data_IF_444889548907
#
_entry.id   IF_444889548907
#
_cell.length_a   1.000
_cell.length_b   1.000
_cell.length_c   1.000
_cell.angle_alpha   90.00
_cell.angle_beta   90.00
_cell.angle_gamma   90.00
#
_symmetry.space_group_name_H-M   'P 1'
#
loop_
_entity.id
_entity.type
_entity.pdbx_description
1 polymer ?
#
# COMPACT_ATOMS: atom_id res chain seq x y z
N UNK A 1 -23.70 3.07 -14.64
CA UNK A 1 -23.32 2.47 -13.84
C UNK A 1 -21.78 3.86 -13.90
N UNK A 2 -21.12 4.46 -12.70
CA UNK A 2 -20.12 4.79 -12.62
C UNK A 2 -19.24 3.70 -12.36
N UNK A 3 -17.89 3.86 -12.89
CA UNK A 3 -16.93 2.61 -13.09
C UNK A 3 -16.24 3.24 -11.77
N UNK A 4 -16.22 1.62 -11.44
CA UNK A 4 -15.42 1.63 -10.11
C UNK A 4 -14.04 1.88 -10.53
N UNK A 5 -12.95 3.18 -9.71
CA UNK A 5 -12.00 3.29 -9.73
C UNK A 5 -10.90 2.55 -8.55
N UNK A 6 -10.14 1.73 -9.10
CA UNK A 6 -9.81 1.06 -7.78
C UNK A 6 -8.05 1.38 -8.07
N UNK A 7 -7.02 1.95 -7.40
CA UNK A 7 -5.38 2.18 -7.32
C UNK A 7 -5.31 1.38 -6.64
N UNK A 8 -4.05 0.58 -7.10
CA UNK A 8 -3.05 0.23 -5.85
C UNK A 8 -1.71 0.84 -5.80
N UNK A 9 -0.28 1.50 -4.61
CA UNK A 9 0.61 1.93 -4.43
C UNK A 9 1.41 1.03 -3.90
N UNK A 10 2.39 0.14 -4.43
CA UNK A 10 3.85 -0.23 -4.26
C UNK A 10 4.55 1.31 -4.27
N UNK A 11 5.54 1.35 -3.29
CA UNK A 11 6.07 2.29 -3.14
C UNK A 11 8.26 1.89 -2.22
N UNK A 12 9.21 2.71 -2.64
CA UNK A 12 10.06 3.09 -1.95
C UNK A 12 10.10 3.55 -0.48
N UNK A 13 10.83 3.60 0.51
CA UNK A 13 10.91 3.88 1.54
C UNK A 13 11.13 5.48 1.22
N UNK A 14 10.75 6.45 1.45
CA UNK A 14 11.34 8.22 1.03
C UNK A 14 11.07 8.35 -0.39
N UNK A 15 10.33 7.66 -1.58
CA UNK A 15 10.05 7.73 -2.51
C UNK A 15 8.39 8.98 -2.98
N UNK A 16 8.00 9.19 -1.64
CA UNK A 16 7.02 9.92 -1.74
C UNK A 16 5.48 9.52 -1.76
N UNK A 17 5.74 8.58 -2.23
CA UNK A 17 4.58 7.08 -2.44
C UNK A 17 3.15 7.15 -1.78
N UNK A 18 3.65 7.60 -0.38
CA UNK A 18 1.88 8.24 0.24
C UNK A 18 1.54 9.03 -0.26
N UNK A 19 2.43 10.38 -0.06
CA UNK A 19 2.44 11.99 -0.30
C UNK A 19 1.78 11.85 -1.96
N UNK A 20 1.39 10.76 -2.56
CA UNK A 20 1.07 10.80 -4.25
C UNK A 20 -0.06 9.99 -4.07
N UNK A 21 -0.14 8.95 -3.04
CA UNK A 21 -1.94 8.45 -2.96
C UNK A 21 -2.87 9.44 -2.49
N UNK A 22 -2.18 10.54 -1.22
CA UNK A 22 -2.64 11.30 -1.16
C UNK A 22 -3.54 12.53 -1.65
N UNK A 23 -2.79 12.97 -2.41
CA UNK A 23 -2.60 13.94 -3.72
C UNK A 23 -3.83 13.22 -4.53
N UNK A 24 -3.37 11.88 -5.22
CA UNK A 24 -4.58 10.98 -5.68
C UNK A 24 -6.12 11.61 -5.05
N UNK A 25 -5.85 11.20 -4.46
CA UNK A 25 -7.29 11.18 -3.07
C UNK A 25 -7.96 12.08 -3.12
N UNK A 26 -6.97 13.28 -2.98
CA UNK A 26 -7.64 14.56 -2.82
C UNK A 26 -8.62 15.12 -3.55
N UNK A 27 -7.73 14.82 -5.45
CA UNK A 27 -8.06 15.53 -6.66
C UNK A 27 -9.37 14.56 -7.02
N UNK A 28 -9.20 13.26 -6.92
CA UNK A 28 -10.13 12.45 -7.02
C UNK A 28 -11.35 12.16 -6.26
N UNK A 29 -11.08 12.61 -5.32
CA UNK A 29 -12.24 12.92 -3.82
C UNK A 29 -12.90 11.16 -3.59
N UNK A 30 -11.36 10.72 -3.79
CA UNK A 30 -11.94 9.06 -3.27
C UNK A 30 -10.85 8.52 -2.36
N UNK A 31 -11.08 7.60 -1.48
CA UNK A 31 -10.45 7.52 -0.05
C UNK A 31 -9.18 6.57 -0.29
N UNK A 32 -8.37 6.61 0.35
CA UNK A 32 -6.72 6.61 0.19
C UNK A 32 -6.84 5.72 2.06
N UNK A 33 -6.58 4.10 1.97
CA UNK A 33 -5.98 3.08 2.46
C UNK A 33 -5.09 2.83 2.82
N UNK A 34 -4.49 3.27 3.76
CA UNK A 34 -2.77 2.38 4.33
C UNK A 34 -3.01 1.68 4.92
N UNK A 35 -1.87 0.78 5.60
CA UNK A 35 -1.34 0.10 6.45
C UNK A 35 -2.30 0.24 7.76
N UNK A 36 -2.11 1.65 8.28
CA UNK A 36 -2.86 1.87 9.68
C UNK A 36 -4.21 2.11 9.72
N UNK A 37 -5.16 2.79 8.50
CA UNK A 37 -6.22 2.81 8.14
C UNK A 37 -6.89 1.22 7.98
N UNK A 38 -6.21 0.15 7.06
CA UNK A 38 -6.63 -0.61 6.70
C UNK A 38 -6.52 -1.43 8.05
N UNK A 39 -5.87 -1.62 9.09
CA UNK A 39 -5.63 -2.22 10.07
C UNK A 39 -6.72 -1.52 11.19
N UNK A 40 -6.73 -0.97 11.09
CA UNK A 40 -8.10 0.29 12.14
C UNK A 40 -9.24 -0.46 11.23
N UNK A 41 -9.98 -0.30 10.36
CA UNK A 41 -10.88 -1.09 9.75
C UNK A 41 -10.77 -2.54 10.04
N UNK A 42 -9.93 -3.16 9.88
CA UNK A 42 -10.09 -4.41 10.58
C UNK A 42 -10.32 -4.89 12.04
N UNK A 43 -10.01 -3.49 12.90
CA UNK A 43 -10.79 -3.51 13.89
C UNK A 43 -12.45 -3.28 14.78
N UNK A 44 -12.69 -2.38 13.49
CA UNK A 44 -14.03 -2.15 13.50
C UNK A 44 -14.85 -2.92 12.50
N UNK A 45 -14.53 -3.66 11.80
CA UNK A 45 -15.84 -3.92 11.03
C UNK A 45 -15.69 -5.43 11.38
N UNK A 46 -15.40 -6.28 12.30
CA UNK A 46 -15.84 -7.68 13.16
C UNK A 46 -15.29 -8.45 12.22
N UNK A 47 -14.34 -8.34 10.82
CA UNK A 47 -13.53 -9.33 10.33
C UNK A 47 -12.76 -10.14 10.71
N UNK A 48 -12.19 -9.35 11.49
CA UNK A 48 -10.91 -9.90 12.50
C UNK A 48 -12.13 -11.61 13.15
N UNK A 49 -12.76 -10.83 13.94
CA UNK A 49 -13.95 -11.80 14.43
C UNK A 49 -14.29 -13.35 13.81
N UNK A 50 -14.77 -12.92 12.58
CA UNK A 50 -15.18 -14.05 11.92
C UNK A 50 -14.19 -14.25 11.49
N UNK A 51 -12.70 -14.42 10.77
CA UNK A 51 -11.43 -14.75 9.96
C UNK A 51 -11.21 -16.22 11.51
N UNK A 52 -11.05 -15.32 13.00
CA UNK A 52 -11.27 -16.17 14.16
C UNK A 52 -11.97 -17.31 14.37
N UNK A 53 -13.49 -17.25 14.33
CA UNK A 53 -14.08 -17.69 14.19
C UNK A 53 -14.29 -19.15 13.20
N UNK A 54 -13.88 -18.70 11.83
CA UNK A 54 -13.28 -19.83 10.91
C UNK A 54 -12.36 -20.39 10.82
N UNK A 55 -11.22 -20.22 11.55
CA UNK A 55 -9.84 -20.56 11.58
C UNK A 55 -9.04 -21.18 13.07
N UNK A 56 -9.66 -20.74 14.24
CA UNK A 56 -9.15 -21.13 15.00
C UNK A 56 -9.69 -20.71 16.62
N UNK A 57 -10.35 -21.39 17.47
CA UNK A 57 -10.43 -20.46 19.15
C UNK A 57 -9.28 -19.84 19.57
N UNK A 58 -8.24 -20.76 19.61
CA UNK A 58 -6.72 -19.89 20.00
C UNK A 58 -5.93 -19.07 19.37
N UNK A 59 -6.34 -18.87 18.10
CA UNK A 59 -5.55 -17.62 17.56
C UNK A 59 -6.12 -16.08 17.86
N UNK A 60 -7.91 -16.15 18.17
CA UNK A 60 -8.42 -15.41 18.92
C UNK A 60 -7.94 -14.46 20.25
N UNK A 61 -7.42 -15.18 21.24
CA UNK A 61 -6.62 -14.61 22.25
C UNK A 61 -5.83 -14.30 22.03
N UNK A 62 -4.97 -14.67 21.17
CA UNK A 62 -3.55 -13.95 20.41
C UNK A 62 -4.23 -12.42 19.98
N UNK A 63 -4.85 -12.14 19.21
CA UNK A 63 -5.05 -10.89 17.96
C UNK A 63 -5.99 -9.95 19.31
N UNK A 64 -6.68 -10.54 20.10
CA UNK A 64 -7.35 -9.88 21.51
C UNK A 64 -6.51 -9.33 22.68
N UNK A 65 -5.25 -9.88 22.67
CA UNK A 65 -4.03 -9.55 23.58
C UNK A 65 -2.95 -8.90 23.37
N UNK A 66 -2.63 -8.93 22.06
CA UNK A 66 -1.16 -7.83 21.61
C UNK A 66 -0.85 -7.62 20.67
N UNK A 67 -0.06 -6.63 21.33
CA UNK A 67 0.75 -5.60 20.49
C UNK A 67 2.08 -6.44 20.13
N UNK A 68 2.72 -7.69 19.84
CA UNK A 68 3.69 -8.32 20.04
C UNK A 68 3.34 -9.94 19.63
N UNK A 69 3.95 -10.46 18.07
CA UNK A 69 3.67 -11.84 17.96
C UNK A 69 2.40 -12.49 17.02
N UNK A 70 1.67 -11.66 16.24
CA UNK A 70 0.69 -12.05 15.19
C UNK A 70 1.04 -12.73 14.19
N UNK A 71 0.66 -13.75 14.34
CA UNK A 71 1.34 -14.88 13.33
C UNK A 71 1.07 -13.52 11.91
N UNK A 72 1.99 -13.09 11.30
CA UNK A 72 2.23 -12.28 10.18
C UNK A 72 1.16 -13.08 8.96
N UNK A 73 0.74 -14.13 8.89
CA UNK A 73 -0.36 -15.33 7.64
C UNK A 73 -1.66 -14.87 8.29
N UNK A 74 -2.15 -14.70 9.37
CA UNK A 74 -3.33 -14.18 10.06
C UNK A 74 -2.85 -12.94 10.05
N UNK A 75 -2.24 -12.08 10.10
CA UNK A 75 -2.41 -10.47 9.90
C UNK A 75 -2.87 -10.42 8.22
N UNK A 76 -2.31 -10.87 7.32
CA UNK A 76 -2.00 -11.01 6.05
C UNK A 76 -3.37 -11.39 5.47
N UNK A 77 -4.22 -12.33 6.28
CA UNK A 77 -5.77 -12.71 5.45
C UNK A 77 -6.58 -11.87 6.24
N UNK A 78 -6.32 -11.39 7.38
CA UNK A 78 -7.27 -10.44 8.08
C UNK A 78 -6.96 -9.24 7.33
N UNK A 79 -6.17 -8.60 7.08
CA UNK A 79 -5.89 -7.36 5.63
C UNK A 79 -6.38 -7.21 4.53
N UNK A 80 -6.42 -8.86 3.77
CA UNK A 80 -6.70 -9.05 2.83
C UNK A 80 -8.03 -9.07 2.73
N UNK A 81 -9.13 -8.90 3.36
CA UNK A 81 -10.07 -9.38 3.61
C UNK A 81 -10.90 -8.41 3.76
N UNK A 82 -10.10 -7.66 4.62
CA UNK A 82 -10.58 -5.66 5.19
C UNK A 82 -10.74 -5.03 3.45
N UNK A 83 -9.18 -5.61 2.44
CA UNK A 83 -9.22 -5.02 1.78
C UNK A 83 -9.96 -5.05 0.43
N UNK A 84 -10.17 -6.14 0.23
CA UNK A 84 -11.60 -6.74 -0.65
C UNK A 84 -12.97 -6.37 -0.18
N UNK A 85 -13.39 -5.99 1.12
CA UNK A 85 -14.54 -5.97 1.77
C UNK A 85 -14.76 -3.55 1.20
N UNK A 86 -13.66 -3.27 1.69
CA UNK A 86 -13.30 -2.02 1.31
C UNK A 86 -13.48 -1.91 -0.34
N UNK A 87 -12.59 -2.19 -1.15
CA UNK A 87 -12.73 -2.22 -2.50
C UNK A 87 -14.01 -2.75 -3.06
N UNK A 88 -14.90 -3.06 -2.63
CA UNK A 88 -16.46 -3.79 -3.00
C UNK A 88 -17.49 -2.54 -2.90
N UNK A 89 -16.91 -1.68 -1.55
CA UNK A 89 -17.89 -0.81 -1.27
C UNK A 89 -18.09 0.46 -2.20
N UNK A 90 -16.58 0.96 -3.28
CA UNK A 90 -16.32 1.81 -4.27
C UNK A 90 -15.13 1.92 -4.71
N UNK A 91 -15.02 2.86 -5.42
CA UNK A 91 -13.27 3.73 -5.76
C UNK A 91 -12.42 4.02 -4.79
N UNK A 92 -11.50 3.59 -4.39
CA UNK A 92 -10.63 3.81 -3.20
C UNK A 92 -9.07 3.44 -4.04
N UNK A 93 -8.06 3.85 -3.35
CA UNK A 93 -6.65 3.79 -2.93
C UNK A 93 -5.85 2.99 -2.13
N UNK A 94 -5.19 1.87 -2.12
CA UNK A 94 -4.96 1.08 -1.42
C UNK A 94 -3.15 1.53 -1.05
N UNK A 95 -2.42 1.53 -0.26
CA UNK A 95 -0.93 1.91 -0.44
C UNK A 95 -0.30 0.58 0.76
N UNK A 96 0.32 -0.30 -0.33
CA UNK A 96 1.05 -1.34 0.10
C UNK A 96 0.12 -2.55 0.36
N UNK A 97 0.68 -3.35 1.52
CA UNK A 97 0.14 -4.80 1.82
C UNK A 97 -0.19 -5.60 0.67
N UNK A 98 0.74 -5.57 -0.05
CA UNK A 98 0.45 -6.19 -1.15
C UNK A 98 -0.81 -6.32 -1.69
N UNK A 99 -1.89 -5.18 -1.96
CA UNK A 99 -3.35 -4.82 -2.06
C UNK A 99 -2.96 -4.96 -4.35
N UNK A 100 -2.51 -4.98 -4.66
CA UNK A 100 -2.05 -5.10 -6.01
C UNK A 100 -1.93 -7.02 -6.15
N UNK A 101 -1.76 -7.83 -5.32
CA UNK A 101 -1.75 -9.19 -5.33
C UNK A 101 -3.36 -9.57 -4.67
N UNK A 102 -3.48 -8.39 -3.72
CA UNK A 102 -5.18 -9.13 -3.40
C UNK A 102 -6.01 -8.82 -3.77
N UNK A 103 -5.85 -7.63 -4.73
CA UNK A 103 -7.15 -6.90 -5.80
C UNK A 103 -7.05 -7.97 -7.01
N UNK A 104 -5.91 -8.42 -7.41
CA UNK A 104 -5.06 -9.06 -9.09
C UNK A 104 -6.50 -9.52 -9.60
N UNK A 105 -7.67 -10.27 -9.14
CA UNK A 105 -8.92 -10.29 -9.66
C UNK A 105 -9.91 -9.38 -10.18
N UNK A 106 -9.60 -8.27 -9.56
CA UNK A 106 -10.35 -7.03 -9.95
C UNK A 106 -9.65 -5.70 -11.04
N UNK A 107 -10.18 -4.94 -11.62
CA UNK A 107 -9.95 -4.53 -12.28
C UNK A 107 -8.97 -3.06 -11.56
N UNK A 108 -8.11 -3.23 -11.23
CA UNK A 108 -7.34 -1.78 -10.63
C UNK A 108 -6.36 -1.44 -11.70
N UNK A 109 -5.64 -0.22 -11.25
CA UNK A 109 -4.57 0.33 -11.65
C UNK A 109 -3.45 0.29 -10.77
N UNK A 110 -2.23 -0.82 -10.94
CA UNK A 110 -1.34 -1.24 -10.00
C UNK A 110 -0.14 -0.17 -10.05
N UNK A 111 0.36 0.74 -9.39
CA UNK A 111 1.46 1.50 -9.35
C UNK A 111 2.56 1.27 -9.14
N UNK A 112 3.56 1.29 -9.15
CA UNK A 112 5.18 1.24 -8.20
C UNK A 112 5.95 2.88 -8.11
N UNK A 113 6.04 3.35 -7.11
CA UNK A 113 6.41 4.95 -7.15
C UNK A 113 8.34 4.39 -6.32
N UNK A 114 9.04 5.13 -7.11
CA UNK A 114 10.44 4.97 -6.60
C UNK A 114 10.86 5.84 -6.59
N UNK A 115 11.93 6.27 -6.36
CA UNK A 115 12.86 7.54 -6.59
C UNK A 115 14.64 7.40 -6.00
N UNK A 116 15.28 7.81 -6.50
CA UNK A 116 16.83 7.90 -6.71
C UNK A 116 17.38 7.28 -5.37
N UNK A 117 18.33 6.86 -4.78
CA UNK A 117 18.31 6.62 -3.36
C UNK A 117 18.40 8.01 -2.76
N UNK A 118 19.95 8.77 -3.42
CA UNK A 118 20.27 10.30 -3.07
C UNK A 118 18.62 11.01 -2.98
N UNK A 119 17.65 11.41 -3.82
CA UNK A 119 16.34 12.13 -3.62
C UNK A 119 15.65 11.50 -2.41
N UNK A 120 15.41 10.12 -1.79
CA UNK A 120 15.39 9.42 -0.84
C UNK A 120 15.71 10.05 0.46
N UNK A 121 17.18 9.52 0.57
CA UNK A 121 17.98 10.17 1.77
C UNK A 121 17.48 11.96 2.31
N UNK A 122 17.99 12.52 1.56
CA UNK A 122 17.19 13.72 1.08
C UNK A 122 15.97 13.66 1.57
N UNK A 123 14.84 13.48 1.15
CA UNK A 123 13.61 13.49 2.12
C UNK A 123 13.58 12.87 3.42
N UNK A 124 13.75 11.83 3.56
CA UNK A 124 14.13 11.14 5.21
C UNK A 124 14.57 12.28 6.05
N UNK A 125 15.99 12.65 5.85
CA UNK A 125 16.49 13.88 6.70
C UNK A 125 15.69 14.92 6.88
N UNK A 126 15.44 15.11 6.04
CA UNK A 126 14.57 16.96 6.51
C UNK A 126 13.79 16.43 7.06
N UNK A 127 12.83 15.56 6.70
CA UNK A 127 11.16 14.74 7.90
C UNK A 127 11.51 14.44 8.66
N UNK A 128 12.34 13.52 9.09
CA UNK A 128 12.70 12.60 10.54
C UNK A 128 14.01 13.85 11.02
N UNK A 129 14.79 14.67 10.31
CA UNK A 129 16.30 14.95 11.17
C UNK A 129 16.88 14.69 11.72
N UNK A 130 17.10 13.49 10.73
CA UNK A 130 18.45 12.52 11.01
C UNK A 130 19.40 12.69 10.32
N UNK A 131 20.84 12.23 10.61
CA UNK A 131 21.66 12.61 9.28
C UNK A 131 21.95 11.45 8.42
N UNK A 132 22.76 11.74 7.09
CA UNK A 132 22.86 10.81 5.96
C UNK A 132 22.87 9.40 6.34
N UNK A 133 23.56 9.13 6.95
CA UNK A 133 24.23 7.23 7.26
C UNK A 133 22.49 6.87 7.97
N UNK A 134 22.17 7.93 9.39
CA UNK A 134 20.91 7.16 9.50
C UNK A 134 19.63 7.39 8.87
N UNK A 135 19.44 7.90 8.32
CA UNK A 135 18.76 7.82 7.01
C UNK A 135 18.66 6.85 6.07
N UNK A 136 19.60 6.73 5.59
CA UNK A 136 20.01 5.72 4.22
C UNK A 136 19.93 4.13 5.07
N UNK A 137 20.42 3.92 6.27
CA UNK A 137 20.12 2.74 7.32
C UNK A 137 18.51 2.60 7.33
N UNK A 138 17.57 3.27 7.64
CA UNK A 138 16.73 3.14 7.37
C UNK A 138 15.40 2.78 6.29
N UNK A 139 16.56 3.61 5.20
CA UNK A 139 15.46 3.52 3.82
C UNK A 139 15.68 2.28 3.55
N UNK A 140 17.00 1.30 3.73
CA UNK A 140 17.25 -0.08 3.38
C UNK A 140 17.29 -1.32 4.01
N UNK A 141 16.70 -0.23 5.53
CA UNK A 141 15.62 -1.93 6.85
C UNK A 141 14.12 -1.61 5.88
N UNK A 142 13.78 -0.22 6.04
CA UNK A 142 12.14 -0.21 5.28
C UNK A 142 12.10 -0.55 3.88
N UNK A 143 12.71 -0.97 3.36
CA UNK A 143 12.40 -1.26 1.71
C UNK A 143 12.66 -2.92 1.41
N UNK A 144 13.86 -2.81 2.44
CA UNK A 144 13.65 -5.03 3.32
C UNK A 144 12.75 -5.63 3.40
N UNK A 145 12.31 -4.52 4.33
CA UNK A 145 10.76 -5.73 5.57
C UNK A 145 10.04 -5.49 4.47
N UNK A 146 9.50 -4.51 3.19
CA UNK A 146 8.50 -4.48 2.13
C UNK A 146 8.53 -5.55 1.42
N UNK A 147 10.06 -5.23 0.82
CA UNK A 147 10.44 -7.00 0.15
C UNK A 147 10.18 -8.16 0.54
N UNK A 148 10.29 -8.42 1.90
CA UNK A 148 10.64 -9.57 2.65
C UNK A 148 8.88 -9.55 2.54
N UNK A 149 8.19 -8.80 3.07
CA UNK A 149 6.53 -9.10 3.12
C UNK A 149 6.08 -9.35 1.43
N UNK A 150 6.47 -8.89 1.25
CA UNK A 150 5.48 -8.71 -0.39
C UNK A 150 5.91 -10.10 -1.41
N UNK A 151 7.10 -10.58 -1.42
CA UNK A 151 7.73 -11.69 -1.69
C UNK A 151 7.57 -12.67 -1.34
N UNK A 152 6.87 -12.98 0.47
CA UNK A 152 6.73 -14.14 0.57
C UNK A 152 5.07 -14.37 0.75
N UNK A 153 4.36 -13.31 0.26
CA UNK A 153 2.90 -13.15 0.25
C UNK A 153 2.24 -13.55 -1.04
N UNK A 154 2.84 -13.16 -1.82
CA UNK A 154 2.52 -13.25 -3.21
C UNK A 154 3.50 -14.10 -4.33
N UNK A 155 4.01 -14.72 -3.83
CA UNK A 155 5.69 -15.46 -4.42
C UNK A 155 6.11 -14.89 -5.98
N UNK A 156 6.12 -13.42 -5.69
CA UNK A 156 6.52 -12.39 -6.44
C UNK A 156 7.81 -11.75 -6.24
N UNK A 157 8.46 -10.57 -6.95
CA UNK A 157 9.59 -9.63 -6.64
C UNK A 157 9.21 -8.18 -6.27
N UNK A 158 9.35 -7.48 -4.99
CA UNK A 158 8.92 -6.82 -5.00
C UNK A 158 9.58 -5.38 -5.96
N UNK A 159 8.83 -4.66 -6.82
CA UNK A 159 9.42 -3.31 -7.20
C UNK A 159 9.86 -3.83 -8.84
N UNK A 160 9.31 -5.11 -9.19
CA UNK A 160 9.66 -5.42 -10.31
C UNK A 160 8.39 -4.96 -11.88
N UNK A 161 8.90 -4.30 -12.30
CA UNK A 161 8.47 -3.55 -13.52
C UNK A 161 7.21 -3.83 -13.99
N UNK A 162 7.36 -5.28 -14.32
CA UNK A 162 6.27 -6.39 -15.17
C UNK A 162 5.44 -6.48 -14.19
N UNK A 163 5.39 -6.31 -12.75
CA UNK A 163 4.34 -6.49 -11.59
C UNK A 163 3.15 -5.56 -11.85
N UNK A 164 3.27 -4.49 -12.66
CA UNK A 164 2.71 -2.76 -12.34
C UNK A 164 2.45 -2.55 -13.58
N UNK A 165 1.02 -1.85 -13.25
CA UNK A 165 0.70 -0.97 -14.68
C UNK A 165 1.73 0.29 -14.84
N UNK A 166 2.35 0.61 -14.15
CA UNK A 166 3.07 2.31 -13.96
C UNK A 166 4.13 2.05 -12.65
N UNK A 167 5.15 2.40 -13.07
CA UNK A 167 6.59 2.30 -12.13
C UNK A 167 6.85 3.95 -12.47
N UNK A 168 6.99 4.64 -11.49
CA UNK A 168 6.94 6.46 -11.96
C UNK A 168 8.06 6.34 -10.85
N UNK A 169 8.92 7.10 -10.90
CA UNK A 169 10.14 8.01 -10.28
C UNK A 169 9.72 9.39 -9.94
N UNK A 170 9.16 9.52 -8.93
CA UNK A 170 8.29 11.02 -8.46
C UNK A 170 9.46 12.08 -8.17
N UNK A 171 10.85 11.77 -7.98
CA UNK A 171 12.16 12.61 -8.11
C UNK A 171 11.92 13.72 -9.12
N UNK A 172 11.21 12.93 -10.45
CA UNK A 172 11.35 14.31 -11.97
C UNK A 172 10.39 14.93 -11.84
N UNK A 173 8.95 14.25 -11.34
CA UNK A 173 7.58 15.13 -11.82
C UNK A 173 7.33 15.90 -10.40
N UNK A 174 8.07 15.24 -9.32
CA UNK A 174 7.53 15.79 -8.05
C UNK A 174 6.14 14.82 -7.58
N UNK A 175 5.59 15.32 -6.64
CA UNK A 175 4.25 14.70 -6.09
C UNK A 175 2.96 14.83 -6.96
N UNK A 176 3.08 16.16 -7.25
CA UNK A 176 1.89 16.65 -7.79
C UNK A 176 1.45 16.25 -9.36
N UNK A 177 3.02 16.08 -9.96
CA UNK A 177 3.43 15.72 -11.52
C UNK A 177 3.24 14.20 -11.45
N UNK A 178 3.51 13.46 -10.35
CA UNK A 178 3.60 12.05 -10.48
C UNK A 178 1.91 11.34 -10.25
N UNK A 179 1.19 12.35 -9.62
CA UNK A 179 -0.33 12.04 -9.26
C UNK A 179 -1.22 11.95 -10.58
N UNK A 180 -0.67 13.35 -11.38
CA UNK A 180 -1.53 13.59 -12.59
C UNK A 180 -1.37 12.52 -14.05
N UNK A 181 -0.13 12.38 -13.97
CA UNK A 181 0.05 10.41 -14.48
C UNK A 181 -0.21 9.88 -14.63
N UNK A 182 -0.35 9.61 -13.15
CA UNK A 182 -2.26 8.45 -12.99
C UNK A 182 -2.61 8.24 -13.46
N UNK A 183 -3.69 9.72 -13.24
CA UNK A 183 -4.90 10.28 -13.26
C UNK A 183 -4.91 9.99 -14.98
N UNK A 184 -4.33 10.33 -15.59
CA UNK A 184 -4.35 10.63 -16.80
C UNK A 184 -4.19 9.32 -17.52
N UNK A 185 -3.46 8.21 -16.96
CA UNK A 185 -3.16 6.93 -17.36
C UNK A 185 -4.71 6.32 -17.21
N UNK A 186 -5.03 6.78 -16.19
CA UNK A 186 -6.74 6.17 -15.06
C UNK A 186 -7.51 6.40 -16.52
N UNK A 187 -7.77 8.05 -17.07
CA UNK A 187 -8.45 8.63 -17.88
C UNK A 187 -7.91 7.62 -19.40
N UNK A 188 -7.02 7.27 -20.25
CA UNK A 188 -6.53 6.60 -21.25
C UNK A 188 -7.11 5.17 -21.39
N UNK A 189 -7.20 4.22 -19.84
CA UNK A 189 -8.35 3.26 -19.62
C UNK A 189 -9.71 3.60 -19.20
N UNK A 190 -10.03 4.47 -20.01
CA UNK A 190 -11.65 4.68 -19.60
C UNK A 190 -11.73 4.42 -18.02
N UNK A 191 -11.31 4.56 -17.21
CA UNK A 191 -11.54 4.25 -15.63
C UNK A 191 -12.19 5.56 -14.60
N UNK A 192 -12.11 6.67 -15.69
CA UNK A 192 -12.59 8.28 -15.07
C UNK A 192 -13.20 9.17 -16.50
#
# INVERSE_FOLDING_TARGET
MEKTLLITIGRQFGSGGKAVADELGRRLGIPVYDNELITEAARKSGIAEEFFKQRDEKRRALFIGMRSGMDDEVLFGIQSDVIRDLASKGSAIFVGRASDYVLRDLDCIDVFICAPLEARIKRIMERQNLSESDAEDLIERMDRGRAEYYDFFTFSKWGVASNYDLCLDSSILGIEGTAEMIIDFAKKRNLL
#
